data_IF_427625364877
#
_entry.id   IF_427625364877
#
_cell.length_a   1.000
_cell.length_b   1.000
_cell.length_c   1.000
_cell.angle_alpha   90.00
_cell.angle_beta   90.00
_cell.angle_gamma   90.00
#
_symmetry.space_group_name_H-M   'P 1'
#
loop_
_entity.id
_entity.type
_entity.pdbx_description
1 polymer ?
#
# COMPACT_ATOMS: atom_id res chain seq x y z
N UNK A 1 -10.10 -49.94 -54.35
CA UNK A 1 -11.41 -50.12 -53.40
C UNK A 1 -11.00 -49.52 -51.99
N UNK A 2 -11.90 -48.66 -51.42
CA UNK A 2 -11.96 -47.43 -50.61
C UNK A 2 -12.25 -48.38 -49.68
N UNK A 3 -11.88 -48.47 -48.46
CA UNK A 3 -12.10 -48.51 -47.00
C UNK A 3 -12.54 -47.58 -46.42
N UNK A 4 -13.90 -47.92 -46.01
CA UNK A 4 -14.87 -46.62 -44.70
C UNK A 4 -14.46 -46.97 -43.66
N UNK A 5 -14.42 -46.49 -42.92
CA UNK A 5 -14.40 -46.76 -41.22
C UNK A 5 -15.88 -46.54 -40.78
N UNK A 6 -16.49 -47.25 -40.34
CA UNK A 6 -17.68 -47.00 -39.11
C UNK A 6 -17.38 -46.75 -38.38
N UNK A 7 -18.00 -45.51 -37.29
CA UNK A 7 -17.99 -45.39 -35.95
C UNK A 7 -19.34 -45.72 -35.61
N UNK A 8 -18.94 -46.62 -34.68
CA UNK A 8 -20.24 -46.48 -34.02
C UNK A 8 -20.29 -45.90 -32.54
N UNK A 9 -21.32 -45.07 -32.41
CA UNK A 9 -21.15 -44.59 -30.93
C UNK A 9 -21.74 -45.11 -30.26
N UNK A 10 -21.33 -46.11 -29.21
CA UNK A 10 -22.48 -46.24 -28.11
C UNK A 10 -22.60 -45.24 -26.86
N UNK A 11 -24.24 -44.87 -26.85
CA UNK A 11 -24.49 -43.82 -25.58
C UNK A 11 -24.52 -44.67 -24.49
N UNK A 12 -23.54 -44.91 -23.50
CA UNK A 12 -23.60 -45.39 -22.09
C UNK A 12 -25.07 -44.47 -21.84
N UNK A 13 -26.11 -45.41 -21.30
CA UNK A 13 -26.93 -44.84 -20.09
C UNK A 13 -26.34 -44.98 -18.96
N UNK A 14 -25.66 -44.25 -18.09
CA UNK A 14 -25.43 -43.80 -16.87
C UNK A 14 -26.62 -43.10 -16.69
N UNK A 15 -27.71 -43.95 -15.63
CA UNK A 15 -28.57 -43.37 -14.83
C UNK A 15 -27.92 -41.66 -13.94
N UNK A 16 -28.80 -40.68 -13.26
CA UNK A 16 -28.56 -39.78 -13.53
C UNK A 16 -28.47 -39.89 -11.52
N UNK A 17 -27.25 -40.42 -11.26
CA UNK A 17 -26.82 -41.01 -9.44
C UNK A 17 -27.10 -39.67 -8.93
N UNK A 18 -27.85 -39.22 -8.07
CA UNK A 18 -28.26 -37.92 -7.65
C UNK A 18 -26.68 -37.75 -6.11
N UNK A 19 -25.79 -36.97 -6.62
CA UNK A 19 -24.46 -36.46 -6.06
C UNK A 19 -24.90 -35.70 -4.71
N UNK A 20 -25.47 -36.57 -3.78
CA UNK A 20 -25.86 -35.87 -2.53
C UNK A 20 -24.59 -35.17 -1.73
N UNK A 21 -24.28 -33.98 -2.38
CA UNK A 21 -23.12 -33.02 -1.37
C UNK A 21 -23.29 -32.28 -0.12
N UNK A 22 -22.86 -33.54 0.80
CA UNK A 22 -23.11 -32.92 2.18
C UNK A 22 -21.97 -31.70 2.63
N UNK A 23 -22.16 -30.24 1.99
CA UNK A 23 -21.57 -28.88 2.42
C UNK A 23 -21.18 -28.75 4.28
N UNK A 24 -20.01 -29.28 4.24
CA UNK A 24 -19.74 -28.31 6.10
C UNK A 24 -20.01 -27.20 6.32
N UNK A 25 -20.96 -26.45 7.39
CA UNK A 25 -21.14 -25.78 7.56
C UNK A 25 -19.67 -24.86 7.98
N UNK A 26 -18.74 -25.38 8.01
CA UNK A 26 -17.26 -24.89 8.27
C UNK A 26 -16.86 -24.50 7.48
N UNK A 27 -17.16 -24.52 5.88
CA UNK A 27 -16.44 -24.48 4.68
C UNK A 27 -17.46 -23.21 4.68
N UNK A 28 -18.80 -23.02 4.55
CA UNK A 28 -19.20 -21.02 4.90
C UNK A 28 -18.40 -20.27 5.02
N UNK A 29 -17.53 -20.39 6.59
CA UNK A 29 -17.53 -19.97 8.01
C UNK A 29 -16.37 -19.63 6.83
N UNK A 30 -15.70 -20.45 6.33
CA UNK A 30 -14.05 -19.78 5.99
C UNK A 30 -13.92 -19.41 4.85
N UNK A 31 -14.92 -19.11 3.90
CA UNK A 31 -14.96 -18.54 2.52
C UNK A 31 -15.70 -17.38 3.12
N UNK A 32 -16.54 -16.92 4.63
CA UNK A 32 -16.79 -15.55 5.09
C UNK A 32 -15.10 -14.85 5.43
N UNK A 33 -14.54 -15.74 6.12
CA UNK A 33 -13.29 -15.06 6.47
C UNK A 33 -12.21 -14.77 5.24
N UNK A 34 -12.29 -15.55 4.39
CA UNK A 34 -11.47 -15.21 3.72
C UNK A 34 -11.75 -13.86 2.85
N UNK A 35 -13.21 -13.99 2.59
CA UNK A 35 -13.93 -12.71 1.93
C UNK A 35 -13.59 -10.93 2.49
N UNK A 36 -13.15 -11.32 4.32
CA UNK A 36 -13.17 -10.40 5.06
C UNK A 36 -11.50 -9.74 5.12
N UNK A 37 -10.94 -10.95 5.19
CA UNK A 37 -9.12 -10.81 5.00
C UNK A 37 -8.85 -10.16 3.54
N UNK A 38 -9.41 -10.51 2.42
CA UNK A 38 -9.38 -9.49 1.00
C UNK A 38 -9.65 -8.49 1.47
N UNK A 39 -11.05 -8.22 1.83
CA UNK A 39 -11.91 -6.65 1.72
C UNK A 39 -10.37 -5.97 2.91
N UNK A 40 -10.31 -6.80 4.04
CA UNK A 40 -9.54 -5.78 4.77
C UNK A 40 -7.91 -5.54 3.89
N UNK A 41 -7.25 -6.63 3.26
CA UNK A 41 -6.08 -6.16 2.78
C UNK A 41 -5.77 -5.61 1.58
N UNK A 42 -7.25 -5.51 0.90
CA UNK A 42 -7.60 -4.75 -0.50
C UNK A 42 -7.60 -3.05 0.28
N UNK A 43 -7.81 -2.97 1.64
CA UNK A 43 -8.47 -1.71 1.95
C UNK A 43 -7.19 -0.93 2.28
N UNK A 44 -6.42 -1.81 3.24
CA UNK A 44 -5.04 -1.25 3.36
C UNK A 44 -3.66 -1.25 2.23
N UNK A 45 -3.74 -2.03 1.34
CA UNK A 45 -3.29 -1.64 -0.07
C UNK A 45 -3.53 -0.54 -0.42
N UNK A 46 -5.15 0.16 -0.71
CA UNK A 46 -5.87 1.16 -1.45
C UNK A 46 -4.73 2.67 -0.48
N UNK A 47 -4.57 2.37 0.58
CA UNK A 47 -3.94 3.34 1.84
C UNK A 47 -2.59 3.65 1.40
N UNK A 48 -1.73 2.95 0.57
CA UNK A 48 -0.72 2.86 0.11
C UNK A 48 -0.46 2.76 -1.20
N UNK A 49 0.68 4.25 -1.66
CA UNK A 49 1.07 4.18 -2.91
C UNK A 49 2.52 4.59 -3.29
N UNK A 50 2.96 4.42 -4.20
CA UNK A 50 4.20 4.80 -4.89
C UNK A 50 4.26 6.71 -4.97
N UNK A 51 5.31 7.04 -4.02
CA UNK A 51 5.58 8.88 -4.21
C UNK A 51 6.79 9.23 -3.33
N UNK A 52 6.52 10.17 -2.94
CA UNK A 52 8.24 10.70 -2.68
C UNK A 52 7.76 11.51 -0.89
N UNK A 53 9.17 11.14 -0.34
CA UNK A 53 9.48 11.64 1.20
C UNK A 53 10.61 12.87 1.30
N UNK A 54 10.65 13.82 2.05
CA UNK A 54 11.92 14.30 2.30
C UNK A 54 12.57 14.09 3.22
N UNK A 55 13.64 13.54 3.24
CA UNK A 55 14.90 13.12 4.47
C UNK A 55 15.81 14.86 4.90
N UNK A 56 14.90 14.37 6.21
CA UNK A 56 16.02 15.98 6.54
C UNK A 56 16.53 15.90 7.15
N UNK A 57 17.46 15.10 7.87
CA UNK A 57 18.61 14.45 8.56
C UNK A 57 19.05 13.01 9.01
N UNK A 58 20.10 12.74 8.39
CA UNK A 58 20.81 11.28 8.80
C UNK A 58 21.76 11.50 10.21
N UNK A 59 21.54 11.42 11.29
CA UNK A 59 22.47 11.31 11.93
C UNK A 59 23.47 10.18 12.92
N UNK A 60 24.01 10.45 13.52
CA UNK A 60 24.01 9.17 14.91
C UNK A 60 23.38 9.39 16.22
N UNK A 61 23.17 10.99 16.52
CA UNK A 61 23.29 11.63 17.87
C UNK A 61 21.03 11.78 17.41
N UNK A 62 20.58 11.05 18.65
CA UNK A 62 19.48 10.91 18.65
C UNK A 62 18.91 12.47 19.26
N UNK A 63 19.35 13.37 19.66
CA UNK A 63 18.99 14.81 20.50
C UNK A 63 18.64 15.62 19.02
N UNK A 64 19.66 14.95 18.15
CA UNK A 64 19.66 16.14 17.24
C UNK A 64 18.26 15.63 16.03
N UNK A 65 18.25 14.38 16.05
CA UNK A 65 16.81 13.84 15.25
C UNK A 65 15.70 14.85 15.83
N UNK A 66 15.60 14.14 17.15
CA UNK A 66 14.38 14.59 17.73
C UNK A 66 14.32 16.40 18.04
N UNK A 67 15.22 17.03 17.78
CA UNK A 67 15.28 18.53 17.71
C UNK A 67 14.83 18.96 15.91
N UNK A 68 15.35 17.91 15.08
CA UNK A 68 14.48 18.53 13.75
C UNK A 68 13.13 17.96 13.53
N UNK A 69 13.22 16.75 13.98
CA UNK A 69 11.31 16.56 14.24
C UNK A 69 10.65 17.23 14.87
N UNK A 70 11.31 17.96 15.94
CA UNK A 70 10.22 19.36 16.87
C UNK A 70 9.86 20.38 15.94
N UNK A 71 11.28 20.42 15.55
CA UNK A 71 11.28 22.17 14.48
C UNK A 71 10.50 22.21 12.99
N UNK A 72 9.98 20.83 12.57
CA UNK A 72 9.30 20.55 11.78
C UNK A 72 8.27 20.57 11.94
N UNK A 73 7.47 19.81 13.29
CA UNK A 73 6.14 19.75 13.84
C UNK A 73 6.11 20.49 14.37
N UNK A 74 6.40 21.80 14.80
CA UNK A 74 6.16 23.79 14.67
C UNK A 74 5.94 24.00 13.72
N UNK A 75 6.49 24.04 12.44
CA UNK A 75 6.55 24.97 11.60
C UNK A 75 6.06 24.50 10.55
N UNK A 76 5.84 23.13 10.27
CA UNK A 76 5.27 22.38 9.00
C UNK A 76 4.49 20.99 9.36
N UNK A 77 3.04 21.58 10.64
CA UNK A 77 2.80 20.35 11.06
C UNK A 77 1.79 19.18 10.15
N UNK A 78 1.83 19.81 8.96
CA UNK A 78 1.08 18.99 7.81
C UNK A 78 2.06 18.29 7.14
N UNK A 79 3.68 17.86 6.93
CA UNK A 79 4.41 17.10 7.08
C UNK A 79 4.45 16.11 7.68
N UNK A 80 3.76 15.92 9.12
CA UNK A 80 4.01 14.95 9.87
C UNK A 80 5.16 14.08 9.88
N UNK A 81 6.14 14.72 10.60
CA UNK A 81 7.50 14.15 10.67
C UNK A 81 8.11 12.65 11.26
N UNK A 82 8.58 11.90 10.80
CA UNK A 82 8.90 10.72 11.02
C UNK A 82 10.15 10.21 11.46
N UNK A 83 10.67 9.93 12.75
CA UNK A 83 11.89 9.16 12.86
C UNK A 83 12.37 7.71 12.83
N UNK A 84 12.75 7.59 12.33
CA UNK A 84 13.07 5.56 11.93
C UNK A 84 14.72 5.87 12.26
N UNK A 85 15.03 4.89 13.40
CA UNK A 85 15.91 4.67 14.14
C UNK A 85 16.48 3.16 13.29
N UNK A 86 17.69 3.81 12.75
CA UNK A 86 18.53 2.09 11.65
C UNK A 86 20.20 2.54 12.30
N UNK A 87 20.14 1.30 13.25
CA UNK A 87 21.41 1.32 13.66
C UNK A 87 22.63 1.80 12.69
N UNK A 88 23.49 2.32 13.19
CA UNK A 88 23.75 3.40 13.95
C UNK A 88 22.97 4.53 14.04
N UNK A 89 21.89 5.15 13.06
CA UNK A 89 21.72 6.32 12.55
C UNK A 89 19.87 6.62 12.63
N UNK A 90 19.90 7.65 13.49
CA UNK A 90 18.42 7.81 13.76
C UNK A 90 18.20 8.80 11.93
N UNK A 91 17.52 8.16 11.35
CA UNK A 91 17.01 8.96 10.24
C UNK A 91 15.47 9.80 10.54
N UNK A 92 15.60 11.30 10.23
CA UNK A 92 14.08 11.61 10.17
C UNK A 92 13.52 12.50 8.83
N UNK A 93 12.46 11.52 8.57
CA UNK A 93 11.56 12.12 7.22
C UNK A 93 10.58 12.69 7.21
N UNK A 94 10.10 13.22 6.24
CA UNK A 94 8.52 14.22 6.70
C UNK A 94 8.00 14.02 5.15
N UNK A 95 6.86 14.68 5.32
CA UNK A 95 5.30 14.18 4.54
C UNK A 95 5.34 13.13 3.40
N UNK A 96 4.21 13.36 2.53
CA UNK A 96 3.50 12.27 1.70
C UNK A 96 3.43 12.70 0.40
N UNK A 97 4.00 12.88 -0.56
CA UNK A 97 4.07 13.53 -1.24
C UNK A 97 3.38 12.61 -3.12
N UNK A 98 2.94 13.14 -3.56
CA UNK A 98 2.70 12.40 -4.88
C UNK A 98 3.19 13.00 -6.04
N UNK A 99 3.41 13.87 -5.74
CA UNK A 99 4.27 14.83 -7.03
C UNK A 99 5.98 15.04 -6.97
N UNK A 100 6.66 14.86 -7.42
CA UNK A 100 8.08 14.88 -7.21
C UNK A 100 7.91 17.02 -7.10
N UNK A 101 7.66 17.15 -7.90
CA UNK A 101 7.54 19.29 -8.30
C UNK A 101 7.04 19.53 -6.48
N UNK A 102 5.75 18.80 -6.02
CA UNK A 102 5.24 19.08 -4.78
C UNK A 102 6.29 19.03 -3.75
N UNK A 103 6.88 18.04 -3.79
CA UNK A 103 8.00 17.56 -2.89
C UNK A 103 9.41 18.91 -3.23
N UNK A 104 9.60 19.20 -4.10
CA UNK A 104 11.22 19.81 -4.20
C UNK A 104 10.62 21.40 -3.89
N UNK A 105 9.40 21.84 -3.85
CA UNK A 105 8.98 22.96 -3.50
C UNK A 105 8.85 22.96 -1.93
N UNK A 106 8.29 22.30 -1.29
CA UNK A 106 8.88 21.75 0.39
C UNK A 106 10.03 21.82 1.01
N UNK A 107 11.03 21.24 0.08
CA UNK A 107 12.66 21.30 0.03
C UNK A 107 13.22 22.46 0.11
N UNK A 108 12.72 23.55 -0.78
CA UNK A 108 13.12 24.59 -0.77
C UNK A 108 12.97 25.72 0.78
N UNK A 109 11.93 25.41 1.03
CA UNK A 109 11.46 26.07 2.43
C UNK A 109 12.18 25.37 3.35
N UNK A 110 12.27 24.12 3.21
CA UNK A 110 12.83 23.58 4.00
C UNK A 110 14.34 23.69 4.52
N UNK A 111 14.77 24.17 3.80
CA UNK A 111 16.39 24.36 3.22
C UNK A 111 16.66 25.52 4.36
N UNK A 112 15.82 26.41 4.16
CA UNK A 112 16.36 27.37 5.34
C UNK A 112 16.35 27.20 6.58
N UNK A 113 15.89 26.23 7.23
CA UNK A 113 15.90 25.49 8.79
C UNK A 113 16.99 24.74 8.83
N UNK A 114 17.03 23.63 7.44
CA UNK A 114 17.93 22.72 7.16
C UNK A 114 19.08 22.77 7.19
N UNK A 115 20.23 23.47 7.03
CA UNK A 115 21.65 23.68 6.60
C UNK A 115 22.47 22.48 6.08
N UNK A 116 22.15 21.56 6.68
CA UNK A 116 22.77 20.46 6.83
C UNK A 116 22.22 19.82 4.93
N UNK A 117 20.99 20.42 4.24
CA UNK A 117 20.33 19.84 3.63
C UNK A 117 19.43 18.45 3.43
N UNK A 118 18.35 19.03 2.79
CA UNK A 118 16.93 18.03 2.50
C UNK A 118 16.98 17.50 1.26
N UNK A 119 16.38 16.27 1.43
CA UNK A 119 17.04 15.71 0.39
C UNK A 119 15.27 15.03 -0.19
N UNK A 120 14.91 14.84 -1.26
CA UNK A 120 13.65 14.37 -2.04
C UNK A 120 13.92 12.46 -2.40
N UNK A 121 13.07 11.76 -1.62
CA UNK A 121 13.40 10.31 -1.91
C UNK A 121 12.14 9.48 -2.26
N UNK A 122 12.25 8.83 -2.97
CA UNK A 122 11.35 7.84 -3.36
C UNK A 122 10.93 6.79 -2.31
N UNK A 123 9.82 6.89 -1.91
CA UNK A 123 9.34 6.31 -0.63
C UNK A 123 7.90 5.54 -1.26
N UNK A 124 7.31 4.69 -0.76
CA UNK A 124 5.95 4.43 -0.14
C UNK A 124 5.18 5.23 0.62
N UNK A 125 3.93 6.50 -0.02
CA UNK A 125 3.50 7.06 1.37
C UNK A 125 2.18 6.72 1.52
N UNK A 126 1.65 6.98 2.46
CA UNK A 126 0.37 6.81 2.95
C UNK A 126 -0.89 8.26 2.38
N UNK A 127 -1.85 7.55 1.55
CA UNK A 127 -2.68 8.53 0.68
C UNK A 127 -3.94 8.00 1.46
N UNK A 128 -4.03 9.55 2.06
CA UNK A 128 -5.58 10.25 2.21
C UNK A 128 -6.41 9.45 0.78
N UNK A 129 -7.38 8.84 0.93
CA UNK A 129 -8.32 8.63 -0.35
C UNK A 129 -9.14 9.77 0.50
N UNK A 130 -9.44 10.59 -0.54
CA UNK A 130 -9.79 11.71 -1.00
C UNK A 130 -11.57 11.33 -1.23
N UNK A 131 -12.97 11.69 -0.35
CA UNK A 131 -14.07 11.59 -0.82
C UNK A 131 -14.95 11.82 -1.97
N UNK A 132 -13.87 12.18 -2.40
CA UNK A 132 -14.33 12.99 -4.20
C UNK A 132 -14.49 11.92 -5.20
N UNK A 133 -15.18 11.05 -4.81
CA UNK A 133 -15.61 10.46 -6.32
C UNK A 133 -17.06 9.84 -6.36
N UNK A 134 -18.09 10.57 -5.22
CA UNK A 134 -19.04 9.25 -5.18
C UNK A 134 -20.19 10.73 -5.98
N UNK A 135 -20.08 11.82 -6.55
CA UNK A 135 -21.06 12.59 -7.18
C UNK A 135 -20.38 12.29 -9.22
N UNK A 136 -21.28 11.42 -9.01
CA UNK A 136 -21.73 11.80 -10.61
C UNK A 136 -21.32 10.10 -10.79
N UNK A 137 -23.06 10.02 -10.53
CA UNK A 137 -24.11 8.85 -11.61
C UNK A 137 -25.54 9.36 -11.53
#
# INVERSE_FOLDING_TARGET
MFLTLQASAQVDSTEPGSVMVHKDPRLAQLVTLQAQINEVTSRDARKTAKGFRLMIISTNNRDEAIAAKTTIYTYFPELQPYLWHQSPYYKVKAGNFRDRKEAESYQKRLTVYFPKGVFVMNDVIEVKLDKYGQEEL
#
